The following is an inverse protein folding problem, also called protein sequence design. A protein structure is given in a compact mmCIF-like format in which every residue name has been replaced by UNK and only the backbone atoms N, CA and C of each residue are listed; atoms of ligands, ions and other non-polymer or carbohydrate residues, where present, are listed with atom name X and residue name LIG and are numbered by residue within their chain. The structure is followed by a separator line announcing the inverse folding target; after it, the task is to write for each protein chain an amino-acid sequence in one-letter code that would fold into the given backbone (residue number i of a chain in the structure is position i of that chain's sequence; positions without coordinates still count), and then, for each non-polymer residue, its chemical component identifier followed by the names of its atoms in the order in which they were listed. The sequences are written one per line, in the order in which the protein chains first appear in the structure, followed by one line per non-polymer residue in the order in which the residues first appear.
data_IF_820914966778
#
_entry.id   IF_820914966778
#
_cell.length_a   1.000
_cell.length_b   1.000
_cell.length_c   1.000
_cell.angle_alpha   90.00
_cell.angle_beta   90.00
_cell.angle_gamma   90.00
#
_symmetry.space_group_name_H-M   'P 1'
#
loop_
_entity.id
_entity.type
_entity.pdbx_description
1 polymer ?
#
# COMPACT_ATOMS: atom_id res chain seq x y z
N UNK A 1 8.34 1.92 6.63
CA UNK A 1 7.84 0.99 5.75
C UNK A 1 6.78 1.57 5.03
N UNK A 2 6.47 2.49 4.71
CA UNK A 2 5.60 2.88 3.51
C UNK A 2 6.78 3.84 2.78
N UNK A 3 7.60 4.25 3.46
CA UNK A 3 8.46 4.84 2.54
C UNK A 3 9.98 4.09 2.49
N UNK A 4 9.96 2.85 2.65
CA UNK A 4 11.00 2.20 2.00
C UNK A 4 10.79 2.00 0.55
N UNK A 5 12.05 2.03 -0.28
CA UNK A 5 12.17 2.24 -1.72
C UNK A 5 11.63 0.68 -2.23
N UNK A 6 11.76 -0.59 -1.57
CA UNK A 6 11.05 -1.66 -2.55
C UNK A 6 9.27 -1.30 -2.60
N UNK A 7 8.88 -0.84 -1.74
CA UNK A 7 7.33 -0.50 -1.86
C UNK A 7 7.02 0.71 -2.31
N UNK A 8 7.77 1.31 -2.38
CA UNK A 8 7.43 2.66 -3.44
C UNK A 8 7.59 2.06 -4.42
N UNK A 9 8.73 1.66 -4.90
CA UNK A 9 8.92 0.30 -6.43
C UNK A 9 7.94 -0.28 -6.37
N UNK A 10 7.29 -1.16 -5.67
CA UNK A 10 5.66 -2.16 -6.08
C UNK A 10 4.58 -0.86 -6.22
N UNK A 11 4.80 0.00 -5.34
CA UNK A 11 3.28 1.03 -5.59
C UNK A 11 3.10 1.61 -7.51
N UNK A 12 4.47 2.37 -7.26
CA UNK A 12 4.89 2.71 -8.96
C UNK A 12 4.79 1.51 -9.86
N UNK A 13 5.12 0.13 -10.19
CA UNK A 13 4.50 -0.70 -11.07
C UNK A 13 3.06 -0.39 -10.75
N UNK A 14 2.33 -0.45 -9.91
CA UNK A 14 1.11 -0.79 -9.66
C UNK A 14 0.23 0.56 -10.60
N UNK A 15 0.76 1.61 -10.36
CA UNK A 15 0.69 2.78 -10.99
C UNK A 15 1.18 2.91 -12.46
N UNK A 16 1.61 1.96 -13.12
CA UNK A 16 2.63 2.01 -14.13
C UNK A 16 1.24 1.11 -15.30
N UNK A 17 1.06 -0.05 -14.40
CA UNK A 17 -0.01 -0.94 -15.39
C UNK A 17 -1.36 -0.76 -14.49
N UNK A 18 -1.58 0.42 -14.46
CA UNK A 18 -2.89 0.96 -14.28
C UNK A 18 -3.50 0.33 -13.16
N UNK A 19 -3.25 -0.92 -12.40
CA UNK A 19 -3.93 -1.48 -11.57
C UNK A 19 -4.77 -0.58 -11.03
N UNK A 20 -6.64 -0.54 -10.26
CA UNK A 20 -7.18 -0.07 -9.30
C UNK A 20 -6.66 -0.72 -7.98
N UNK A 21 -6.33 -0.07 -6.95
CA UNK A 21 -5.87 -0.18 -5.82
C UNK A 21 -5.61 0.36 -4.46
N UNK A 22 -6.28 0.14 -3.31
CA UNK A 22 -6.22 0.84 -1.82
C UNK A 22 -5.56 0.39 -1.34
N UNK A 23 -4.41 1.05 -0.55
CA UNK A 23 -4.21 0.75 1.04
C UNK A 23 -4.28 0.30 1.89
N UNK A 24 -4.37 -0.73 2.32
CA UNK A 24 -5.49 -0.80 3.58
C UNK A 24 -4.65 -1.45 5.25
N UNK A 25 -5.16 -1.92 6.37
CA UNK A 25 -4.41 -2.55 7.05
C UNK A 25 -3.27 -1.12 7.94
N UNK A 26 -2.38 -1.86 8.59
CA UNK A 26 -1.68 -1.44 9.41
C UNK A 26 -1.46 0.05 8.74
N UNK A 27 -0.40 -0.17 7.60
CA UNK A 27 0.39 1.37 6.79
C UNK A 27 -1.13 2.20 6.69
N UNK A 28 -2.05 2.01 6.55
CA UNK A 28 -3.15 3.42 6.26
C UNK A 28 -3.83 3.97 7.53
N UNK A 29 -3.63 2.85 8.72
CA UNK A 29 -3.93 3.07 9.98
C UNK A 29 -2.63 4.44 10.14
N UNK A 30 -1.39 4.31 10.12
CA UNK A 30 -0.52 4.97 10.16
C UNK A 30 -0.44 6.68 9.19
N UNK A 31 -1.06 6.26 8.28
CA UNK A 31 -1.02 7.22 7.49
C UNK A 31 -2.35 8.30 7.95
N UNK A 32 -3.33 7.98 8.43
CA UNK A 32 -4.19 8.60 9.09
C UNK A 32 -4.15 8.94 10.50
N UNK A 33 -3.02 9.19 10.76
CA UNK A 33 -2.59 9.48 12.34
C UNK A 33 -2.37 8.63 13.10
N UNK A 34 -2.91 7.80 13.02
CA UNK A 34 -2.62 6.20 14.32
C UNK A 34 -1.22 5.62 14.57
N UNK A 35 -0.45 6.09 15.37
CA UNK A 35 0.54 5.05 15.55
C UNK A 35 0.21 3.25 15.84
N UNK A 36 0.21 2.57 15.03
CA UNK A 36 0.98 1.02 15.15
C UNK A 36 1.99 0.65 14.52
N UNK A 37 2.96 -0.49 15.26
CA UNK A 37 3.82 -0.94 14.97
C UNK A 37 3.31 -2.25 13.55
N UNK A 38 3.85 -1.97 12.21
CA UNK A 38 3.48 -2.88 11.24
C UNK A 38 4.92 -3.22 10.53
N UNK A 39 4.62 -4.52 9.97
CA UNK A 39 6.19 -4.77 9.18
C UNK A 39 5.95 -5.04 7.81
N UNK A 40 4.91 -5.09 7.36
CA UNK A 40 3.41 -5.34 6.22
C UNK A 40 2.95 -4.49 5.60
N UNK A 41 2.85 -4.31 4.22
CA UNK A 41 1.84 -3.63 3.34
C UNK A 41 0.83 -4.50 2.95
N UNK A 42 -0.17 -3.72 3.42
CA UNK A 42 -1.68 -4.41 2.60
C UNK A 42 -2.21 -4.17 1.80
N UNK A 43 -2.39 -4.41 0.36
CA UNK A 43 -2.92 -3.99 -0.48
C UNK A 43 -4.82 -4.58 -1.13
N UNK A 44 -5.44 -4.26 -0.98
CA UNK A 44 -6.54 -4.44 -1.71
C UNK A 44 -6.63 -4.04 -3.05
N UNK A 45 -6.94 -4.72 -4.33
CA UNK A 45 -6.72 -4.75 -5.89
C UNK A 45 -8.59 -5.10 -6.33
N UNK A 46 -8.99 -4.43 -7.03
CA UNK A 46 -9.72 -4.75 -7.70
C UNK A 46 -9.77 -5.76 -9.10
N UNK A 47 -10.01 -6.95 -8.29
CA UNK A 47 -9.19 -8.14 -9.74
C UNK A 47 -9.94 -8.55 -10.63
N UNK A 48 -11.12 -7.94 -10.73
CA UNK A 48 -12.08 -8.42 -11.92
C UNK A 48 -13.54 -7.62 -12.67
N UNK A 49 -13.46 -7.24 -13.45
CA UNK A 49 -14.37 -7.49 -14.40
C UNK A 49 -13.51 -8.23 -15.85
#
# INVERSE_FOLDING_TARGET
MIFTGDVLSFLNLLNEHRVEYMIIGGAAVNIHGFSRATGDMDIWFDGVR
#
